data_IF_953130657256
#
_entry.id   IF_953130657256
#
_cell.length_a   1.000
_cell.length_b   1.000
_cell.length_c   1.000
_cell.angle_alpha   90.00
_cell.angle_beta   90.00
_cell.angle_gamma   90.00
#
_symmetry.space_group_name_H-M   'P 1'
#
loop_
_entity.id
_entity.type
_entity.pdbx_description
1 polymer ?
#
# COMPACT_ATOMS: atom_id res chain seq x y z
N UNK A 1 -53.54 24.41 -37.35
CA UNK A 1 -52.98 25.38 -36.87
C UNK A 1 -51.74 24.84 -36.28
N UNK A 2 -50.76 25.85 -36.93
CA UNK A 2 -49.25 25.86 -36.75
C UNK A 2 -48.91 26.44 -35.69
N UNK A 3 -47.55 25.69 -35.00
CA UNK A 3 -46.70 25.74 -34.02
C UNK A 3 -45.21 26.18 -34.34
N UNK A 4 -44.76 27.46 -34.21
CA UNK A 4 -43.70 27.67 -34.76
C UNK A 4 -42.85 26.92 -33.73
N UNK A 5 -42.15 26.72 -33.70
CA UNK A 5 -40.43 26.15 -32.75
C UNK A 5 -39.47 27.42 -33.07
N UNK A 6 -39.00 28.37 -32.21
CA UNK A 6 -38.29 29.30 -32.13
C UNK A 6 -36.79 28.74 -31.82
N UNK A 7 -35.89 27.86 -32.16
CA UNK A 7 -34.50 28.15 -32.17
C UNK A 7 -33.84 29.33 -31.56
N UNK A 8 -33.20 29.47 -30.73
CA UNK A 8 -32.22 30.45 -30.27
C UNK A 8 -30.88 29.55 -30.34
N UNK A 9 -29.55 30.08 -30.48
CA UNK A 9 -28.31 30.25 -31.10
C UNK A 9 -28.18 29.83 -29.63
N UNK A 10 -27.04 28.74 -30.14
CA UNK A 10 -26.41 27.72 -28.76
C UNK A 10 -24.77 28.65 -29.35
N UNK A 11 -24.47 28.89 -27.99
CA UNK A 11 -23.10 30.28 -28.08
C UNK A 11 -21.74 28.80 -27.52
N UNK A 12 -20.69 29.10 -28.42
CA UNK A 12 -19.83 27.67 -28.05
C UNK A 12 -18.79 28.07 -27.20
N UNK A 13 -19.32 29.11 -26.36
CA UNK A 13 -17.88 29.64 -25.22
C UNK A 13 -18.55 29.11 -24.29
N UNK A 14 -18.77 28.80 -23.64
CA UNK A 14 -18.93 28.88 -21.99
C UNK A 14 -18.13 27.02 -21.76
N UNK A 15 -17.16 26.66 -22.21
CA UNK A 15 -15.98 25.94 -21.53
C UNK A 15 -16.29 26.39 -20.25
N UNK A 16 -16.85 26.49 -18.94
CA UNK A 16 -16.68 26.70 -17.26
C UNK A 16 -15.71 25.49 -17.39
N UNK A 17 -14.27 26.24 -17.03
CA UNK A 17 -13.25 25.18 -16.74
C UNK A 17 -13.83 25.33 -14.69
N UNK A 18 -14.33 24.92 -14.27
CA UNK A 18 -14.52 24.79 -12.58
C UNK A 18 -13.63 24.20 -12.20
N UNK A 19 -12.66 25.30 -11.91
CA UNK A 19 -11.86 25.07 -10.76
C UNK A 19 -12.40 24.52 -9.65
N UNK A 20 -12.04 23.64 -8.72
CA UNK A 20 -13.07 22.69 -7.91
C UNK A 20 -12.14 23.74 -6.47
N UNK A 21 -12.95 24.46 -6.24
CA UNK A 21 -12.23 25.21 -4.63
C UNK A 21 -12.00 24.30 -3.79
N UNK A 22 -10.77 24.14 -3.49
CA UNK A 22 -10.36 23.36 -2.43
C UNK A 22 -11.30 23.89 -1.02
N UNK A 23 -12.00 22.75 -0.27
CA UNK A 23 -12.42 23.33 0.90
C UNK A 23 -11.86 23.07 1.99
N UNK A 24 -11.50 24.15 2.84
CA UNK A 24 -11.13 24.14 3.96
C UNK A 24 -11.85 24.04 5.21
N UNK A 25 -11.88 23.11 6.28
CA UNK A 25 -12.58 22.65 7.65
C UNK A 25 -12.26 23.64 8.19
N UNK A 26 -10.96 24.04 8.24
CA UNK A 26 -10.04 25.28 9.34
C UNK A 26 -9.34 26.56 8.57
N UNK A 27 -9.53 27.59 8.74
CA UNK A 27 -9.50 28.89 7.97
C UNK A 27 -7.87 29.53 8.68
N UNK A 28 -7.16 28.99 9.47
CA UNK A 28 -6.10 29.07 10.12
C UNK A 28 -5.19 28.33 9.40
N UNK A 29 -5.44 26.71 8.54
CA UNK A 29 -4.89 25.73 8.31
C UNK A 29 -4.98 26.50 6.62
N UNK A 30 -6.23 26.77 6.18
CA UNK A 30 -6.13 27.78 4.62
C UNK A 30 -4.84 28.55 4.47
N UNK A 31 -5.06 29.46 5.87
CA UNK A 31 -4.19 30.78 5.33
C UNK A 31 -2.60 30.03 5.80
N UNK A 32 -2.37 29.43 6.41
CA UNK A 32 -1.01 28.73 6.43
C UNK A 32 -0.23 28.06 5.38
N UNK A 33 -1.46 27.08 4.70
CA UNK A 33 -1.02 26.12 3.18
C UNK A 33 -0.80 27.71 2.57
N UNK A 34 -1.67 28.68 2.07
CA UNK A 34 -1.56 29.72 1.14
C UNK A 34 -0.04 30.35 1.45
N UNK A 35 0.25 30.66 2.32
CA UNK A 35 1.58 31.10 2.77
C UNK A 35 2.68 30.66 2.43
N UNK A 36 2.46 29.30 2.82
CA UNK A 36 3.45 28.40 2.38
C UNK A 36 3.82 28.01 0.79
N UNK A 37 2.72 27.49 0.32
CA UNK A 37 2.56 27.34 -1.26
C UNK A 37 3.17 28.84 -1.88
N UNK A 38 2.78 30.31 -1.46
CA UNK A 38 3.28 31.32 -2.12
C UNK A 38 5.01 31.34 -2.10
N UNK A 39 5.49 31.13 -0.73
CA UNK A 39 7.02 30.81 -0.84
C UNK A 39 7.26 29.49 -1.52
N UNK A 40 6.96 28.60 -1.59
CA UNK A 40 7.47 27.38 -2.12
C UNK A 40 7.63 27.74 -3.72
N UNK A 41 6.10 27.73 -4.05
CA UNK A 41 6.05 28.13 -5.87
C UNK A 41 7.37 29.22 -6.10
N UNK A 42 7.54 30.17 -5.55
CA UNK A 42 8.36 30.62 -6.09
C UNK A 42 10.06 30.29 -6.41
N UNK A 43 10.41 28.96 -5.46
CA UNK A 43 11.22 29.34 -5.61
C UNK A 43 11.49 27.47 -6.25
N UNK A 44 10.07 26.92 -6.81
CA UNK A 44 9.90 25.71 -7.27
C UNK A 44 9.75 26.15 -8.96
N UNK A 45 9.34 27.13 -8.81
CA UNK A 45 8.38 27.65 -10.13
C UNK A 45 7.07 26.80 -10.56
N UNK A 46 6.16 26.67 -9.24
CA UNK A 46 5.04 25.78 -9.61
C UNK A 46 4.19 27.01 -9.84
N UNK A 47 3.28 26.33 -10.90
CA UNK A 47 1.69 27.30 -11.18
C UNK A 47 0.49 26.89 -10.11
N UNK A 48 0.60 27.96 -9.55
CA UNK A 48 -0.49 27.91 -8.49
C UNK A 48 -1.99 28.01 -8.70
N UNK A 49 -1.98 28.47 -10.15
CA UNK A 49 -3.54 28.27 -10.85
C UNK A 49 -4.03 26.84 -11.42
N UNK A 50 -3.27 25.81 -11.52
CA UNK A 50 -3.38 24.50 -11.58
C UNK A 50 -3.60 23.73 -10.83
N UNK A 51 -3.96 24.49 -9.18
CA UNK A 51 -3.78 22.96 -8.09
C UNK A 51 -4.86 22.38 -7.99
N UNK A 52 -5.05 21.13 -7.35
CA UNK A 52 -6.06 20.73 -7.87
C UNK A 52 -6.14 19.20 -6.51
N UNK A 53 -7.12 18.89 -6.37
CA UNK A 53 -7.16 17.60 -4.89
C UNK A 53 -6.39 16.22 -6.08
N UNK A 54 -5.20 15.89 -5.62
CA UNK A 54 -4.92 14.70 -6.13
C UNK A 54 -5.53 13.33 -5.66
N UNK A 55 -5.91 13.24 -4.40
CA UNK A 55 -6.79 12.16 -3.29
C UNK A 55 -7.19 12.38 -2.12
N UNK A 56 -7.94 12.06 -2.27
CA UNK A 56 -8.39 11.99 -0.32
C UNK A 56 -8.40 10.88 0.16
N UNK A 57 -7.51 10.99 0.99
CA UNK A 57 -6.81 9.18 1.96
C UNK A 57 -7.98 9.03 2.82
N UNK A 58 -8.09 7.64 3.67
CA UNK A 58 -8.25 7.82 4.66
C UNK A 58 -7.55 7.89 6.32
N UNK A 59 -6.63 8.70 5.77
CA UNK A 59 -5.96 9.13 6.84
C UNK A 59 -6.29 11.15 6.97
N UNK A 60 -5.65 11.22 7.99
CA UNK A 60 -5.69 12.83 7.91
C UNK A 60 -4.92 13.82 6.87
N UNK A 61 -4.20 12.93 5.84
CA UNK A 61 -3.22 13.68 5.22
C UNK A 61 -4.35 13.99 3.99
N UNK A 62 -4.05 15.02 3.33
CA UNK A 62 -4.99 15.48 2.40
C UNK A 62 -3.35 15.27 1.28
N UNK A 63 -4.18 15.32 0.01
CA UNK A 63 -2.63 15.31 -1.19
C UNK A 63 -3.48 16.33 -2.41
N UNK A 64 -2.99 17.10 -2.61
CA UNK A 64 -3.12 18.01 -4.18
C UNK A 64 -2.26 18.20 -5.29
N UNK A 65 -2.43 18.32 -6.58
CA UNK A 65 -1.45 18.06 -7.22
C UNK A 65 -1.51 19.55 -7.69
N UNK A 66 -0.34 19.78 -8.55
CA UNK A 66 0.35 21.32 -9.05
C UNK A 66 1.42 21.01 -10.01
N UNK A 67 1.04 21.80 -11.15
CA UNK A 67 2.00 21.89 -12.42
C UNK A 67 2.81 22.46 -12.06
N UNK A 68 4.46 21.62 -12.93
CA UNK A 68 5.53 22.78 -12.84
C UNK A 68 6.25 22.13 -14.10
N UNK A 69 5.95 23.15 -15.18
CA UNK A 69 6.48 23.46 -16.32
C UNK A 69 5.65 22.09 -16.88
N UNK A 70 6.22 20.98 -18.05
CA UNK A 70 5.80 20.16 -18.23
C UNK A 70 5.35 18.67 -17.63
N UNK A 71 5.46 19.02 -16.49
CA UNK A 71 5.63 18.13 -15.36
C UNK A 71 4.66 18.32 -14.38
N UNK A 72 4.87 17.60 -13.35
CA UNK A 72 3.64 17.89 -12.04
C UNK A 72 4.33 17.27 -10.98
N UNK A 73 3.56 17.91 -9.78
CA UNK A 73 4.09 17.97 -8.40
C UNK A 73 2.66 17.51 -7.19
N UNK A 74 2.83 16.81 -6.25
CA UNK A 74 2.42 16.64 -5.37
C UNK A 74 2.58 17.15 -3.96
N UNK A 75 1.63 17.82 -3.76
CA UNK A 75 1.47 18.43 -2.56
C UNK A 75 0.78 17.54 -1.01
N UNK A 76 1.57 17.51 0.01
CA UNK A 76 1.19 16.24 0.82
C UNK A 76 0.90 17.63 2.36
N UNK A 77 -0.59 17.75 2.92
CA UNK A 77 -0.91 18.42 3.95
C UNK A 77 -1.28 17.65 4.43
N UNK A 78 -0.15 17.13 6.17
CA UNK A 78 -0.34 16.41 6.83
C UNK A 78 -0.24 17.61 8.23
N UNK A 79 -1.43 17.81 9.04
CA UNK A 79 -1.34 18.34 10.35
C UNK A 79 -0.41 17.89 11.12
N UNK A 80 0.59 18.31 11.98
CA UNK A 80 1.72 17.73 13.21
C UNK A 80 0.62 17.19 13.81
N UNK A 81 -0.93 17.97 14.59
CA UNK A 81 -1.23 17.47 15.53
C UNK A 81 -1.98 16.27 15.44
N UNK A 82 -1.88 15.90 14.20
CA UNK A 82 -2.35 14.49 14.04
C UNK A 82 -1.85 13.52 13.26
N UNK A 83 -0.82 13.58 12.72
CA UNK A 83 0.23 12.81 11.47
C UNK A 83 1.99 13.49 11.87
N UNK A 84 2.48 12.30 12.34
CA UNK A 84 4.02 12.66 12.20
C UNK A 84 4.53 12.26 10.92
N UNK A 85 5.49 12.86 10.38
CA UNK A 85 6.31 12.94 9.01
C UNK A 85 7.19 12.16 9.09
N UNK A 86 7.78 12.55 10.22
CA UNK A 86 9.34 12.08 10.36
C UNK A 86 9.47 10.32 9.63
N UNK A 87 8.58 9.37 9.47
CA UNK A 87 8.94 8.29 9.14
C UNK A 87 8.87 8.11 7.72
N UNK A 88 7.63 8.71 7.16
CA UNK A 88 7.60 9.48 5.67
C UNK A 88 8.81 9.86 4.95
N UNK A 89 9.28 10.53 5.62
CA UNK A 89 10.85 11.32 5.32
C UNK A 89 11.69 10.18 5.43
N UNK A 90 12.38 9.41 6.31
CA UNK A 90 13.35 8.46 6.26
C UNK A 90 12.82 7.73 5.64
N UNK A 91 11.88 6.59 5.69
CA UNK A 91 11.35 5.41 4.44
C UNK A 91 11.37 6.22 3.29
N UNK A 92 11.01 7.34 2.24
CA UNK A 92 11.43 7.62 1.14
C UNK A 92 12.76 7.97 0.89
N UNK A 93 13.67 8.34 1.96
CA UNK A 93 15.59 8.30 1.69
C UNK A 93 16.13 7.07 1.61
N UNK A 94 15.02 6.52 2.57
CA UNK A 94 15.85 4.39 2.21
C UNK A 94 15.44 3.49 0.91
N UNK A 95 14.29 4.41 0.24
CA UNK A 95 14.17 3.96 -0.89
C UNK A 95 14.66 4.09 -2.05
N UNK A 96 14.86 5.71 -2.03
CA UNK A 96 15.84 6.25 -3.11
C UNK A 96 17.02 6.06 -2.48
N UNK A 97 17.99 5.69 -1.60
CA UNK A 97 19.06 4.93 -1.79
C UNK A 97 18.96 3.29 -2.29
N UNK A 98 17.66 2.61 -2.32
CA UNK A 98 17.80 1.56 -2.27
C UNK A 98 17.32 1.46 -4.26
N UNK A 99 16.85 2.92 -4.53
CA UNK A 99 17.20 2.67 -5.88
C UNK A 99 15.27 2.67 -6.87
N UNK A 100 14.92 2.34 -5.72
CA UNK A 100 13.01 2.50 -5.99
C UNK A 100 12.70 4.20 -6.02
N UNK A 101 11.81 3.70 -7.33
CA UNK A 101 11.16 5.08 -7.80
C UNK A 101 9.61 4.90 -6.55
N UNK A 102 10.10 5.93 -5.74
CA UNK A 102 9.44 6.51 -4.50
C UNK A 102 9.08 7.58 -4.77
N UNK A 103 8.08 8.30 -4.04
CA UNK A 103 7.70 10.27 -4.00
C UNK A 103 9.18 10.51 -3.48
N UNK A 104 10.13 11.96 -4.01
CA UNK A 104 11.16 11.86 -3.09
C UNK A 104 10.71 13.35 -2.72
N UNK A 105 11.22 13.81 -2.16
CA UNK A 105 10.73 15.07 -0.61
C UNK A 105 11.64 16.12 -1.42
N UNK A 106 10.70 17.36 -2.29
CA UNK A 106 11.51 18.18 -3.18
C UNK A 106 11.50 19.56 -2.01
N UNK A 107 10.61 19.63 -1.34
CA UNK A 107 10.56 20.95 0.17
C UNK A 107 9.53 20.28 1.06
N UNK A 108 9.90 20.62 2.34
CA UNK A 108 9.19 20.10 3.48
C UNK A 108 9.00 21.30 4.55
N UNK A 109 8.04 21.75 4.78
CA UNK A 109 8.17 22.50 6.07
C UNK A 109 7.49 21.93 7.81
N UNK A 110 8.52 20.89 8.19
CA UNK A 110 8.13 20.35 9.35
C UNK A 110 7.21 20.93 10.36
N UNK A 111 7.61 21.93 11.11
CA UNK A 111 6.75 23.14 11.57
C UNK A 111 5.01 22.78 11.53
N UNK A 112 4.66 23.22 10.41
CA UNK A 112 3.29 22.84 9.51
C UNK A 112 2.48 21.86 9.00
N UNK A 113 3.73 20.69 8.90
CA UNK A 113 3.38 19.76 8.14
C UNK A 113 3.23 19.21 6.80
N UNK A 114 3.82 20.60 5.78
CA UNK A 114 3.39 20.69 4.31
C UNK A 114 4.66 20.36 3.44
N UNK A 115 4.80 19.46 2.70
CA UNK A 115 5.80 18.34 2.10
C UNK A 115 4.96 18.78 0.52
N UNK A 116 6.68 19.04 -0.49
CA UNK A 116 6.59 19.12 -1.72
C UNK A 116 6.97 17.58 -2.17
N UNK A 117 6.00 17.17 -3.09
CA UNK A 117 6.99 15.78 -3.15
C UNK A 117 6.78 15.32 -5.03
N UNK A 118 7.58 14.49 -5.60
CA UNK A 118 7.71 14.37 -6.89
C UNK A 118 6.24 13.47 -7.45
N UNK A 119 5.61 13.91 -8.12
CA UNK A 119 5.01 13.07 -9.16
C UNK A 119 4.96 11.58 -9.65
N UNK A 120 4.11 10.50 -9.33
CA UNK A 120 4.68 9.27 -9.68
C UNK A 120 3.07 8.91 -10.71
N UNK A 121 2.35 9.98 -11.23
CA UNK A 121 1.37 9.68 -12.21
C UNK A 121 0.67 9.90 -11.66
N UNK A 122 -1.11 9.45 -12.25
CA UNK A 122 -2.48 9.14 -11.61
C UNK A 122 -3.04 7.96 -11.68
N UNK A 123 -2.35 6.54 -12.11
CA UNK A 123 -2.65 5.43 -12.43
C UNK A 123 -2.24 4.59 -11.63
N UNK A 124 -3.18 3.81 -10.55
CA UNK A 124 -2.21 2.50 -9.65
C UNK A 124 -2.50 1.56 -10.51
N UNK A 125 -1.44 0.71 -10.35
CA UNK A 125 -2.11 -0.48 -10.69
C UNK A 125 -2.59 -1.44 -10.66
N UNK A 126 -3.67 -0.92 -9.68
CA UNK A 126 -5.38 -1.93 -9.26
C UNK A 126 -6.12 -1.06 -10.63
N UNK A 127 -5.91 0.34 -10.90
CA UNK A 127 -6.58 1.00 -11.90
C UNK A 127 -6.29 0.51 -13.03
N UNK A 128 -5.01 0.18 -13.32
CA UNK A 128 -4.99 -0.03 -14.75
C UNK A 128 -5.08 -1.90 -15.04
N UNK A 129 -5.19 -2.77 -13.69
CA UNK A 129 -6.26 -4.12 -13.85
C UNK A 129 -7.70 -4.09 -13.96
N UNK A 130 -7.84 -3.34 -13.36
CA UNK A 130 -9.50 -2.83 -13.46
C UNK A 130 -9.89 -2.30 -14.69
N UNK A 131 -9.03 -1.83 -15.26
CA UNK A 131 -9.22 -0.84 -16.65
C UNK A 131 -9.49 -2.12 -17.75
N UNK A 132 -8.40 -2.61 -17.52
CA UNK A 132 -8.29 -4.30 -18.61
C UNK A 132 -8.97 -5.27 -18.46
N UNK A 133 -9.57 -5.86 -17.63
CA UNK A 133 -10.80 -6.31 -16.83
C UNK A 133 -11.61 -6.34 -17.24
N UNK A 134 -11.71 -4.87 -17.80
CA UNK A 134 -13.22 -4.18 -18.31
C UNK A 134 -13.46 -4.34 -19.62
N UNK A 135 -12.03 -4.85 -20.57
CA UNK A 135 -11.79 -4.56 -21.66
C UNK A 135 -12.11 -6.35 -22.21
N UNK A 136 -13.38 -6.56 -22.96
CA UNK A 136 -13.31 -7.91 -23.44
C UNK A 136 -11.84 -8.49 -24.05
N UNK A 137 -11.11 -8.24 -23.87
CA UNK A 137 -9.70 -8.71 -25.17
C UNK A 137 -9.01 -9.59 -23.92
N UNK A 138 -9.37 -11.11 -24.02
CA UNK A 138 -8.84 -11.67 -22.85
C UNK A 138 -7.17 -12.80 -23.22
N UNK A 139 -6.57 -12.69 -24.65
CA UNK A 139 -5.67 -13.37 -24.56
C UNK A 139 -3.97 -12.26 -24.20
N UNK A 140 -4.51 -11.06 -24.76
CA UNK A 140 -2.64 -9.99 -24.25
C UNK A 140 -3.11 -9.07 -23.26
N UNK A 141 -4.05 -9.11 -22.47
CA UNK A 141 -4.21 -8.59 -21.31
C UNK A 141 -3.50 -9.57 -20.05
N UNK A 142 -3.04 -10.72 -20.22
CA UNK A 142 -2.89 -12.21 -19.32
C UNK A 142 -1.17 -11.61 -19.05
N UNK A 143 -0.38 -11.28 -20.68
CA UNK A 143 0.82 -11.04 -20.35
C UNK A 143 1.37 -9.77 -19.56
N UNK A 144 0.12 -8.45 -20.07
CA UNK A 144 0.35 -7.59 -19.53
C UNK A 144 0.46 -7.28 -18.08
N UNK A 145 -0.63 -7.86 -17.49
CA UNK A 145 -1.06 -7.65 -16.01
C UNK A 145 0.13 -8.85 -14.96
N UNK A 146 0.42 -9.91 -15.71
CA UNK A 146 1.78 -10.88 -15.19
C UNK A 146 2.91 -9.83 -15.16
N UNK A 147 3.19 -9.13 -16.60
CA UNK A 147 4.64 -8.49 -16.53
C UNK A 147 4.53 -6.95 -15.12
N UNK A 148 3.45 -6.48 -15.29
CA UNK A 148 2.95 -5.89 -14.09
C UNK A 148 3.54 -6.14 -12.59
N UNK A 149 3.04 -7.66 -12.18
CA UNK A 149 3.80 -8.22 -11.04
C UNK A 149 4.97 -8.45 -11.08
N UNK A 150 5.46 -9.09 -12.54
CA UNK A 150 6.75 -9.26 -12.30
C UNK A 150 7.63 -8.00 -12.25
N UNK A 151 7.29 -6.96 -12.61
CA UNK A 151 7.73 -5.47 -12.32
C UNK A 151 7.73 -5.09 -10.65
N UNK A 152 6.54 -5.23 -10.27
CA UNK A 152 6.63 -5.40 -8.68
C UNK A 152 7.34 -6.30 -7.74
N UNK A 153 7.78 -7.40 -8.14
CA UNK A 153 8.67 -8.65 -7.57
C UNK A 153 9.99 -8.48 -7.96
N UNK A 154 10.17 -7.30 -8.98
CA UNK A 154 11.35 -6.89 -9.42
C UNK A 154 11.78 -5.70 -8.12
N UNK A 155 10.94 -5.14 -7.67
CA UNK A 155 11.04 -3.47 -7.12
C UNK A 155 11.08 -3.91 -5.61
N UNK A 156 10.16 -5.20 -5.19
CA UNK A 156 10.11 -5.44 -3.95
C UNK A 156 11.42 -6.40 -3.42
N UNK A 157 11.92 -7.00 -4.60
CA UNK A 157 13.71 -7.31 -4.14
C UNK A 157 14.49 -6.59 -4.01
N UNK A 158 14.81 -5.73 -5.06
CA UNK A 158 15.52 -4.86 -4.53
C UNK A 158 15.53 -3.69 -3.37
N UNK A 159 14.06 -3.42 -2.59
CA UNK A 159 13.53 -3.01 -1.18
C UNK A 159 14.37 -4.30 -0.56
N UNK A 160 14.12 -5.37 -0.18
CA UNK A 160 14.52 -6.11 0.47
C UNK A 160 16.31 -6.28 0.42
N UNK A 161 16.64 -6.20 -0.83
CA UNK A 161 18.16 -6.15 -0.85
C UNK A 161 18.92 -5.10 -0.19
N UNK A 162 17.91 -4.02 0.44
CA UNK A 162 18.42 -2.99 0.89
C UNK A 162 18.61 -2.95 2.42
N UNK A 163 17.96 -4.35 3.01
CA UNK A 163 17.51 -4.15 4.50
C UNK A 163 19.38 -3.83 5.01
N UNK A 164 18.64 -3.59 6.34
CA UNK A 164 20.00 -3.58 7.79
C UNK A 164 19.17 -3.56 8.55
N UNK A 165 19.33 -4.79 9.68
CA UNK A 165 18.67 -4.57 10.88
C UNK A 165 19.06 -2.77 11.75
N UNK A 166 18.04 -2.94 12.04
CA UNK A 166 17.94 -1.82 13.62
C UNK A 166 17.77 -0.32 12.76
N UNK A 167 17.71 -0.22 11.31
CA UNK A 167 17.42 0.48 10.52
C UNK A 167 15.57 0.96 10.72
N UNK A 168 14.96 -0.01 10.45
CA UNK A 168 13.21 0.14 10.62
C UNK A 168 12.77 -0.26 12.31
N UNK A 169 11.41 -0.05 12.67
CA UNK A 169 10.99 -0.88 14.02
C UNK A 169 11.10 -2.23 13.77
N UNK A 170 11.20 -2.96 14.36
CA UNK A 170 11.24 -4.59 14.29
C UNK A 170 9.22 -5.11 14.08
N UNK A 171 9.45 -5.82 12.72
CA UNK A 171 8.30 -6.48 13.37
C UNK A 171 8.15 -7.55 14.44
N UNK A 172 7.80 -7.47 15.04
CA UNK A 172 8.01 -8.78 16.23
C UNK A 172 6.61 -9.16 16.88
N UNK A 173 6.90 -10.08 18.10
CA UNK A 173 5.62 -10.75 18.83
C UNK A 173 4.67 -9.64 18.94
N UNK A 174 5.49 -8.94 19.43
CA UNK A 174 4.34 -7.52 19.78
C UNK A 174 3.37 -7.10 18.75
N UNK A 175 4.01 -6.48 18.12
CA UNK A 175 3.55 -5.89 16.76
C UNK A 175 2.03 -7.21 16.22
N UNK A 176 2.73 -8.33 16.05
CA UNK A 176 2.23 -9.35 15.23
C UNK A 176 0.84 -9.68 16.01
N UNK A 177 1.22 -9.64 17.96
CA UNK A 177 -0.36 -10.28 18.85
C UNK A 177 -1.20 -8.69 18.48
N UNK A 178 -0.46 -7.26 18.34
CA UNK A 178 -1.40 -6.27 17.99
C UNK A 178 -2.36 -6.24 16.64
N UNK A 179 -1.83 -6.55 15.96
CA UNK A 179 -1.85 -7.03 14.77
C UNK A 179 -3.25 -8.01 14.88
N UNK A 180 -2.96 -8.92 15.64
CA UNK A 180 -4.01 -10.48 15.33
C UNK A 180 -5.20 -10.13 16.79
N UNK A 181 -4.89 -9.14 17.63
CA UNK A 181 -5.78 -8.99 18.55
C UNK A 181 -6.94 -8.00 17.71
N UNK A 182 -6.75 -7.60 16.60
CA UNK A 182 -7.88 -6.77 15.95
C UNK A 182 -9.25 -7.79 15.36
N UNK A 183 -9.05 -9.11 15.06
CA UNK A 183 -9.71 -10.23 14.73
C UNK A 183 -10.67 -10.60 15.77
N UNK A 184 -10.49 -10.91 17.29
CA UNK A 184 -11.67 -10.87 18.09
C UNK A 184 -11.89 -9.62 18.45
N UNK A 185 -11.38 -8.66 18.73
CA UNK A 185 -11.68 -6.88 19.21
C UNK A 185 -12.87 -6.75 18.10
N UNK A 186 -12.70 -6.87 17.04
CA UNK A 186 -13.52 -5.84 16.10
C UNK A 186 -14.34 -6.72 15.12
N UNK A 187 -13.42 -8.24 14.43
CA UNK A 187 -15.00 -9.61 13.96
C UNK A 187 -15.41 -9.48 14.44
N UNK A 188 -14.82 -10.50 15.47
CA UNK A 188 -16.26 -11.36 16.55
C UNK A 188 -17.03 -10.65 17.41
N UNK A 189 -16.19 -9.73 17.88
CA UNK A 189 -16.94 -9.02 19.56
C UNK A 189 -17.85 -8.29 18.49
N UNK A 190 -17.54 -7.32 18.05
CA UNK A 190 -18.30 -6.14 17.76
C UNK A 190 -18.98 -6.33 16.16
N UNK A 191 -18.49 -7.09 15.14
CA UNK A 191 -19.16 -7.10 13.74
C UNK A 191 -20.21 -8.31 13.88
N UNK A 192 -19.78 -9.40 14.48
CA UNK A 192 -20.52 -10.28 14.61
C UNK A 192 -21.56 -10.84 16.37
N UNK A 193 -21.09 -9.99 16.87
CA UNK A 193 -21.86 -9.70 18.50
C UNK A 193 -21.23 -11.07 19.29
N UNK A 194 -20.59 -12.08 18.77
CA UNK A 194 -19.92 -12.79 19.70
C UNK A 194 -19.49 -12.63 21.27
N UNK A 195 -19.87 -13.12 22.17
CA UNK A 195 -18.97 -12.74 23.41
C UNK A 195 -17.82 -13.40 22.97
N UNK A 196 -16.73 -12.64 23.13
CA UNK A 196 -15.18 -13.46 23.31
C UNK A 196 -14.81 -13.93 24.96
N UNK A 197 -15.65 -15.28 25.21
CA UNK A 197 -15.73 -15.81 26.74
C UNK A 197 -13.70 -16.33 26.81
N UNK A 198 -13.65 -16.82 27.80
CA UNK A 198 -12.03 -17.27 28.69
C UNK A 198 -12.10 -18.85 28.00
N UNK A 199 -13.21 -19.45 27.09
CA UNK A 199 -12.92 -20.31 26.38
C UNK A 199 -12.71 -20.37 25.02
N UNK A 200 -13.07 -19.23 24.34
CA UNK A 200 -13.45 -18.58 23.12
C UNK A 200 -11.23 -17.77 23.01
N UNK A 201 -11.41 -17.52 23.78
CA UNK A 201 -9.70 -16.42 24.19
C UNK A 201 -8.93 -17.87 24.10
N UNK A 202 -8.91 -18.64 24.51
CA UNK A 202 -7.66 -19.68 25.00
C UNK A 202 -7.57 -20.58 23.44
N UNK A 203 -8.66 -20.67 23.05
CA UNK A 203 -8.70 -20.99 21.14
C UNK A 203 -7.95 -20.55 20.39
N UNK A 204 -8.35 -19.01 20.74
CA UNK A 204 -7.66 -18.27 19.65
C UNK A 204 -6.42 -17.79 19.99
N UNK A 205 -5.75 -17.73 21.55
CA UNK A 205 -4.17 -17.67 21.96
C UNK A 205 -3.54 -19.07 21.27
N UNK A 206 -4.40 -20.16 21.23
CA UNK A 206 -3.26 -21.46 20.59
C UNK A 206 -3.11 -21.40 19.17
N UNK A 207 -4.01 -20.61 18.38
CA UNK A 207 -3.84 -20.61 17.05
C UNK A 207 -3.11 -19.23 16.98
N UNK A 208 -3.03 -17.79 17.81
CA UNK A 208 -2.30 -16.97 17.52
C UNK A 208 -0.84 -17.13 17.66
N UNK A 209 -0.87 -18.42 18.66
CA UNK A 209 1.01 -18.46 19.04
C UNK A 209 1.40 -19.82 17.75
N UNK A 210 0.13 -20.15 17.43
CA UNK A 210 1.05 -21.32 15.88
C UNK A 210 1.03 -20.30 14.43
N UNK A 211 0.55 -19.45 14.48
CA UNK A 211 0.67 -18.12 13.41
C UNK A 211 1.38 -17.54 13.70
N UNK A 212 1.94 -17.04 14.98
CA UNK A 212 3.23 -15.88 15.50
C UNK A 212 4.59 -16.87 15.10
N UNK A 213 4.33 -18.42 15.78
CA UNK A 213 5.42 -19.02 15.67
C UNK A 213 5.92 -19.40 13.75
N UNK A 214 4.95 -19.37 13.13
CA UNK A 214 5.47 -19.55 11.62
C UNK A 214 5.86 -18.66 10.84
N UNK A 215 5.15 -17.39 11.48
CA UNK A 215 5.69 -16.06 10.88
C UNK A 215 6.76 -15.23 11.19
N UNK A 216 7.27 -15.70 12.47
CA UNK A 216 8.41 -15.20 13.11
C UNK A 216 9.67 -16.69 13.09
N UNK A 217 9.48 -17.80 12.80
CA UNK A 217 10.65 -18.56 12.99
C UNK A 217 10.51 -19.78 11.74
N UNK A 218 9.95 -19.14 10.49
CA UNK A 218 10.12 -20.17 9.38
C UNK A 218 11.08 -19.43 8.69
N UNK A 219 11.47 -19.94 7.74
CA UNK A 219 12.82 -20.20 6.97
C UNK A 219 13.84 -19.46 7.77
N UNK A 220 14.30 -19.95 9.12
CA UNK A 220 15.43 -19.27 9.85
C UNK A 220 15.40 -18.07 10.41
N UNK A 221 13.84 -17.63 10.66
CA UNK A 221 13.84 -16.47 11.30
C UNK A 221 14.10 -15.35 10.20
N UNK A 222 14.43 -15.36 8.88
CA UNK A 222 14.58 -14.73 7.92
C UNK A 222 13.97 -13.02 7.90
N UNK A 223 14.39 -12.22 7.92
CA UNK A 223 14.49 -10.54 8.05
C UNK A 223 14.63 -9.71 7.22
N UNK A 224 13.65 -9.06 6.31
CA UNK A 224 14.15 -7.83 5.27
C UNK A 224 13.60 -6.34 5.82
N UNK A 225 13.37 -5.39 5.27
CA UNK A 225 12.77 -4.25 4.79
C UNK A 225 11.48 -4.77 4.14
N UNK A 226 10.27 -4.71 5.05
CA UNK A 226 8.68 -4.82 4.87
C UNK A 226 7.92 -4.03 4.52
N UNK A 227 7.75 -3.20 3.43
CA UNK A 227 6.15 -2.13 3.06
C UNK A 227 5.15 -2.37 3.79
N UNK A 228 4.80 -3.34 4.37
CA UNK A 228 3.54 -4.10 5.19
C UNK A 228 2.15 -3.47 4.04
N UNK A 229 2.00 -2.63 3.30
CA UNK A 229 0.73 -2.31 1.88
C UNK A 229 1.33 -2.65 1.06
N UNK A 230 2.51 -3.68 0.41
CA UNK A 230 2.75 -3.53 -0.80
C UNK A 230 1.79 -4.34 -1.66
N UNK A 231 0.89 -3.41 -2.41
CA UNK A 231 -0.20 -4.09 -2.91
C UNK A 231 -0.63 -3.10 -4.25
N UNK A 232 -1.32 -3.96 -5.30
CA UNK A 232 -1.96 -3.08 -6.53
C UNK A 232 -2.15 -1.49 -6.13
N UNK A 233 -2.82 -1.54 -4.96
CA UNK A 233 -3.51 0.18 -5.12
C UNK A 233 -2.61 0.66 -4.46
N UNK A 234 -1.34 0.81 -3.93
CA UNK A 234 -0.03 1.39 -3.73
C UNK A 234 0.87 1.43 -4.19
N UNK A 235 0.95 0.56 -5.50
CA UNK A 235 1.83 0.74 -6.34
C UNK A 235 1.11 1.40 -7.80
N UNK A 236 2.15 2.62 -8.07
CA UNK A 236 1.70 3.48 -9.35
C UNK A 236 2.52 2.19 -10.62
N UNK A 237 1.46 2.30 -11.84
CA UNK A 237 1.83 1.29 -12.85
C UNK A 237 2.52 2.87 -13.51
N UNK A 238 3.67 2.15 -14.34
CA UNK A 238 4.75 2.73 -15.30
C UNK A 238 4.11 3.65 -16.39
N UNK A 239 4.41 5.18 -15.80
CA UNK A 239 3.65 5.97 -17.06
C UNK A 239 4.49 5.62 -18.38
N UNK A 240 3.73 5.05 -19.44
CA UNK A 240 4.21 4.65 -20.71
C UNK A 240 4.48 6.32 -21.50
N UNK A 241 5.42 6.86 -21.19
CA UNK A 241 5.87 8.25 -21.85
C UNK A 241 6.90 7.65 -22.75
N UNK A 242 6.77 7.97 -23.80
CA UNK A 242 7.68 7.74 -24.86
C UNK A 242 8.60 9.24 -24.86
N UNK A 243 8.60 9.78 -24.23
CA UNK A 243 9.75 10.88 -23.37
C UNK A 243 9.88 10.75 -22.07
N UNK A 244 11.47 10.66 -22.06
CA UNK A 244 12.20 10.57 -20.40
C UNK A 244 11.86 11.29 -19.67
N UNK A 245 10.73 11.31 -18.62
CA UNK A 245 10.48 12.31 -17.42
C UNK A 245 11.33 13.26 -17.35
N UNK A 246 11.42 14.78 -17.76
CA UNK A 246 12.43 15.29 -17.20
C UNK A 246 12.67 15.55 -15.54
N UNK A 247 13.09 14.68 -15.05
CA UNK A 247 13.10 15.19 -13.27
C UNK A 247 12.80 16.26 -12.60
N UNK A 248 11.84 16.54 -11.53
CA UNK A 248 11.98 18.30 -11.65
C UNK A 248 12.73 18.18 -11.04
N UNK A 249 13.21 19.57 -11.30
CA UNK A 249 13.94 20.11 -10.10
C UNK A 249 14.09 20.38 -9.09
N UNK A 250 15.34 20.14 -8.10
CA UNK A 250 14.83 19.83 -6.94
C UNK A 250 14.88 21.77 -6.56
N UNK A 251 14.23 21.64 -5.74
CA UNK A 251 13.69 23.50 -5.64
C UNK A 251 15.60 23.65 -4.71
N UNK A 252 15.69 24.96 -4.68
CA UNK A 252 17.23 25.44 -3.89
C UNK A 252 17.28 25.27 -2.27
N UNK A 253 16.50 25.36 -2.00
CA UNK A 253 16.02 24.95 -0.34
C UNK A 253 16.39 23.09 0.21
N UNK A 254 17.30 22.29 0.29
CA UNK A 254 17.00 21.54 0.48
C UNK A 254 17.68 22.16 2.08
N UNK A 255 17.12 21.17 3.23
CA UNK A 255 18.02 21.71 4.56
C UNK A 255 19.37 22.26 4.47
N UNK A 256 19.67 23.14 4.98
CA UNK A 256 21.53 23.20 5.29
C UNK A 256 22.20 22.42 5.37
N UNK A 257 23.14 22.18 4.51
CA UNK A 257 24.21 21.13 3.93
C UNK A 257 24.84 21.15 5.89
N UNK A 258 24.70 20.27 5.96
CA UNK A 258 24.95 20.01 7.63
C UNK A 258 23.59 19.81 8.74
N UNK A 259 22.39 19.34 8.39
CA UNK A 259 21.25 18.95 9.37
C UNK A 259 21.81 17.76 9.55
N UNK A 260 22.83 17.15 10.66
CA UNK A 260 22.82 15.66 11.30
C UNK A 260 21.28 14.98 11.37
N UNK A 261 20.85 14.11 10.09
CA UNK A 261 19.60 13.73 10.36
C UNK A 261 20.16 12.80 12.22
N UNK A 262 19.20 13.09 13.06
CA UNK A 262 19.19 12.29 13.83
C UNK A 262 19.76 10.36 13.91
N UNK A 263 19.56 9.95 12.78
CA UNK A 263 20.19 8.40 12.71
C UNK A 263 21.37 8.36 11.44
N UNK A 264 22.35 9.30 11.54
CA UNK A 264 24.16 9.70 11.30
C UNK A 264 24.11 9.15 9.82
N UNK A 265 23.55 9.48 8.51
CA UNK A 265 24.56 9.24 7.93
C UNK A 265 24.66 10.63 6.77
N UNK A 266 25.71 10.88 6.01
CA UNK A 266 25.98 12.21 5.58
C UNK A 266 25.18 12.28 4.30
N UNK A 267 24.64 13.78 4.16
CA UNK A 267 23.75 13.92 2.80
C UNK A 267 24.79 14.07 1.85
N UNK A 268 24.92 12.83 1.25
CA UNK A 268 25.47 12.43 -0.19
C UNK A 268 24.96 13.31 -1.00
N UNK A 269 25.73 13.75 -1.62
CA UNK A 269 25.73 13.84 -3.20
C UNK A 269 24.38 12.73 -3.77
N UNK A 270 23.35 12.91 -3.83
CA UNK A 270 22.48 12.47 -5.22
C UNK A 270 22.72 12.46 -6.41
N UNK A 271 23.79 12.02 -7.05
CA UNK A 271 23.79 11.56 -8.32
C UNK A 271 22.58 10.28 -8.24
N UNK A 272 21.79 10.30 -9.11
CA UNK A 272 20.46 9.43 -9.54
C UNK A 272 20.85 8.08 -10.41
N UNK A 273 20.98 7.13 -9.35
CA UNK A 273 21.46 5.78 -10.23
C UNK A 273 20.73 5.57 -11.48
N UNK A 274 21.55 5.72 -12.14
CA UNK A 274 20.38 4.99 -13.44
C UNK A 274 19.38 4.39 -13.36
N UNK A 275 18.60 3.60 -13.39
CA UNK A 275 17.54 2.89 -13.53
C UNK A 275 18.32 1.94 -14.21
N UNK A 276 18.52 0.32 -13.82
CA UNK A 276 18.98 -0.39 -14.56
C UNK A 276 18.45 -1.45 -15.46
N UNK A 277 17.02 -1.07 -15.03
CA UNK A 277 15.90 -1.33 -15.72
C UNK A 277 15.35 -0.59 -17.32
N UNK A 278 15.11 -1.44 -18.31
CA UNK A 278 15.04 -0.66 -19.34
C UNK A 278 13.54 -0.23 -19.80
N UNK A 279 12.61 -0.42 -18.67
CA UNK A 279 11.08 0.15 -18.56
C UNK A 279 11.07 1.09 -17.53
N UNK A 280 10.07 1.89 -17.60
CA UNK A 280 9.78 3.10 -16.52
C UNK A 280 9.29 2.30 -15.27
N UNK A 281 10.32 2.54 -14.12
CA UNK A 281 10.13 1.78 -13.18
C UNK A 281 8.76 1.92 -12.02
N UNK A 282 8.25 0.69 -11.85
CA UNK A 282 7.18 0.69 -11.06
C UNK A 282 7.41 1.92 -9.57
N UNK A 283 6.17 2.79 -9.64
CA UNK A 283 6.24 3.62 -8.54
C UNK A 283 5.28 2.74 -7.29
N UNK A 284 6.11 3.16 -6.24
CA UNK A 284 5.76 2.68 -4.99
C UNK A 284 5.43 3.82 -3.43
N UNK A 285 3.87 3.75 -3.41
CA UNK A 285 3.50 4.95 -2.67
C UNK A 285 3.02 3.70 -0.92
N UNK A 286 2.81 4.62 0.07
CA UNK A 286 2.02 4.23 1.48
C UNK A 286 3.18 3.53 2.00
N UNK A 287 4.34 4.16 2.25
CA UNK A 287 5.55 3.15 2.86
C UNK A 287 5.76 3.40 4.31
N UNK A 288 5.12 4.42 4.74
CA UNK A 288 5.55 5.25 6.19
C UNK A 288 5.80 4.07 7.17
N UNK A 289 4.87 3.28 7.36
CA UNK A 289 4.77 2.16 8.14
C UNK A 289 5.78 0.98 7.82
N UNK A 290 7.02 1.44 7.28
CA UNK A 290 7.46 -0.07 6.61
C UNK A 290 8.08 0.03 8.06
N UNK A 291 8.72 -1.74 8.41
CA UNK A 291 9.55 -2.49 9.27
C UNK A 291 10.56 -3.37 8.98
N UNK A 292 11.15 -3.64 9.97
CA UNK A 292 12.41 -4.72 9.80
C UNK A 292 11.49 -6.20 10.06
N UNK A 293 11.28 -7.02 9.27
CA UNK A 293 10.27 -8.06 9.38
C UNK A 293 10.54 -9.66 8.54
N UNK A 294 9.48 -10.25 8.52
CA UNK A 294 9.49 -11.71 7.98
C UNK A 294 9.81 -11.39 6.27
N UNK A 295 10.26 -12.29 5.79
CA UNK A 295 10.72 -12.16 4.37
C UNK A 295 9.38 -12.41 3.67
N UNK A 296 8.68 -13.09 4.10
CA UNK A 296 7.01 -13.79 3.39
C UNK A 296 5.88 -12.35 3.16
N UNK A 297 6.06 -11.69 3.99
CA UNK A 297 5.29 -10.56 4.07
C UNK A 297 4.37 -9.74 3.29
N UNK A 298 5.65 -9.12 2.30
CA UNK A 298 5.18 -8.38 1.57
C UNK A 298 4.59 -8.79 -0.22
N UNK A 299 5.21 -10.31 0.11
CA UNK A 299 4.90 -11.19 -1.30
C UNK A 299 3.27 -11.83 -0.71
N UNK A 300 3.08 -11.97 0.05
CA UNK A 300 2.02 -12.29 0.91
C UNK A 300 0.89 -11.60 0.47
N UNK A 301 1.19 -9.93 0.84
CA UNK A 301 0.67 -8.83 0.63
C UNK A 301 0.27 -8.42 -0.70
N UNK A 302 1.09 -8.87 -1.86
CA UNK A 302 1.05 -8.42 -3.20
C UNK A 302 0.10 -9.58 -4.05
N UNK A 303 0.32 -10.95 -3.40
CA UNK A 303 -0.71 -12.38 -3.78
C UNK A 303 -2.06 -12.68 -3.11
N UNK A 304 -2.15 -12.15 -1.58
CA UNK A 304 -3.60 -12.46 -1.23
C UNK A 304 -3.98 -11.02 -0.86
N UNK A 305 -4.26 -9.84 -1.66
CA UNK A 305 -4.48 -8.97 -1.76
C UNK A 305 -5.74 -8.13 -1.31
N UNK A 306 -5.92 -7.16 -0.72
CA UNK A 306 -7.23 -6.59 0.20
C UNK A 306 -8.24 -6.30 -0.79
N UNK A 307 -8.31 -6.43 -2.27
CA UNK A 307 -8.86 -5.82 -3.65
C UNK A 307 -9.10 -6.41 -4.29
N UNK A 308 -8.30 -6.98 -4.79
CA UNK A 308 -7.71 -8.30 -6.07
C UNK A 308 -8.24 -9.66 -5.45
N UNK A 309 -8.53 -10.55 -6.24
CA UNK A 309 -8.27 -12.34 -6.20
C UNK A 309 -7.60 -12.68 -7.47
N UNK A 310 -6.94 -13.15 -7.09
CA UNK A 310 -6.66 -14.28 -8.23
C UNK A 310 -6.77 -15.69 -8.06
N UNK A 311 -6.55 -16.50 -9.00
CA UNK A 311 -7.10 -18.13 -9.09
C UNK A 311 -5.19 -18.31 -8.72
N UNK A 312 -5.52 -19.63 -7.84
CA UNK A 312 -4.01 -20.19 -7.46
C UNK A 312 -3.00 -20.31 -8.20
N UNK A 313 -3.14 -20.78 -9.48
CA UNK A 313 -2.13 -21.03 -10.83
C UNK A 313 -1.21 -19.77 -10.67
N UNK A 314 -2.25 -18.41 -10.89
CA UNK A 314 -1.47 -17.37 -11.18
C UNK A 314 -0.71 -16.88 -9.65
N UNK A 315 -1.18 -17.34 -8.71
CA UNK A 315 -0.64 -16.90 -7.45
C UNK A 315 0.94 -17.64 -7.20
N UNK A 316 0.85 -19.15 -7.44
CA UNK A 316 1.55 -19.98 -7.25
C UNK A 316 2.79 -19.31 -8.75
N UNK A 317 1.91 -19.08 -9.64
CA UNK A 317 3.72 -18.58 -10.41
C UNK A 317 4.24 -17.59 -10.16
N UNK A 318 3.35 -16.52 -10.20
CA UNK A 318 4.31 -14.96 -9.62
C UNK A 318 4.96 -15.18 -8.28
N UNK A 319 4.26 -16.00 -6.86
CA UNK A 319 5.11 -17.06 -5.70
C UNK A 319 6.08 -17.42 -6.57
N UNK A 320 6.87 -18.29 -7.18
CA UNK A 320 7.21 -19.01 -7.53
C UNK A 320 8.73 -18.37 -8.22
N UNK A 321 8.24 -17.24 -8.90
CA UNK A 321 9.29 -16.65 -9.76
C UNK A 321 9.85 -15.24 -8.93
N UNK A 322 9.05 -14.91 -8.18
CA UNK A 322 9.91 -13.97 -6.81
C UNK A 322 10.86 -15.04 -6.11
N UNK A 323 10.75 -16.33 -6.00
CA UNK A 323 11.50 -17.49 -5.24
C UNK A 323 12.61 -17.48 -5.49
N UNK A 324 12.57 -17.44 -7.20
CA UNK A 324 13.63 -17.81 -7.80
C UNK A 324 14.63 -16.74 -8.29
N UNK A 325 13.96 -15.39 -7.63
CA UNK A 325 14.68 -14.54 -8.26
C UNK A 325 15.57 -13.64 -7.37
N UNK A 326 14.54 -13.69 -6.09
CA UNK A 326 14.93 -13.84 -4.56
C UNK A 326 16.16 -14.35 -4.49
N UNK A 327 16.22 -15.71 -4.37
CA UNK A 327 17.23 -16.60 -4.18
C UNK A 327 18.19 -16.29 -5.04
N UNK A 328 18.19 -16.49 -6.15
CA UNK A 328 19.19 -15.99 -7.47
C UNK A 328 20.21 -14.70 -7.06
N UNK A 329 19.48 -13.72 -6.21
CA UNK A 329 19.67 -12.86 -5.49
C UNK A 329 21.03 -12.42 -4.51
N UNK A 330 20.50 -13.74 -3.59
CA UNK A 330 21.31 -13.74 -2.30
C UNK A 330 20.32 -13.69 -1.35
N UNK A 331 19.17 -13.62 -1.03
CA UNK A 331 18.12 -12.97 0.16
C UNK A 331 17.72 -14.57 0.99
N UNK A 332 17.54 -14.37 1.96
CA UNK A 332 17.28 -15.67 2.82
C UNK A 332 15.80 -16.77 2.65
N UNK A 333 15.33 -16.83 1.57
CA UNK A 333 14.14 -17.53 0.93
C UNK A 333 14.20 -18.60 1.00
N UNK A 334 15.28 -19.54 1.66
CA UNK A 334 15.70 -20.76 1.93
C UNK A 334 15.38 -21.88 0.45
N UNK A 335 15.77 -23.39 0.42
CA UNK A 335 16.16 -23.91 -0.77
C UNK A 335 14.79 -24.57 -1.17
N UNK A 336 13.67 -24.61 -0.45
CA UNK A 336 12.42 -25.48 -1.04
C UNK A 336 11.31 -24.54 -1.03
N UNK A 337 10.85 -24.75 -2.14
CA UNK A 337 9.63 -23.72 -2.43
C UNK A 337 8.74 -24.05 -1.74
N UNK A 338 8.33 -25.36 -1.17
CA UNK A 338 6.76 -25.99 -0.68
C UNK A 338 6.98 -25.54 1.13
N UNK A 339 8.59 -25.27 1.20
CA UNK A 339 8.96 -24.34 2.72
C UNK A 339 8.35 -22.97 3.01
N UNK A 340 8.85 -22.39 1.39
CA UNK A 340 8.59 -20.65 1.38
C UNK A 340 7.25 -20.32 1.14
N UNK A 341 6.74 -21.52 0.48
CA UNK A 341 4.96 -20.95 -0.35
C UNK A 341 4.43 -21.37 1.07
N UNK A 342 4.20 -22.23 2.23
CA UNK A 342 3.87 -22.22 3.53
C UNK A 342 3.77 -21.67 3.92
N UNK A 343 5.61 -21.21 4.49
CA UNK A 343 5.38 -19.55 4.71
C UNK A 343 4.63 -18.16 4.57
N UNK A 344 4.68 -18.22 3.42
CA UNK A 344 3.68 -17.27 2.28
C UNK A 344 2.29 -17.47 2.72
N UNK A 345 1.66 -18.62 2.59
CA UNK A 345 0.28 -18.71 3.20
C UNK A 345 -0.64 -18.63 4.59
N UNK A 346 0.81 -19.03 5.60
CA UNK A 346 0.80 -18.49 7.06
C UNK A 346 0.65 -17.24 7.33
N UNK A 347 1.70 -16.38 6.68
CA UNK A 347 1.67 -15.31 6.61
C UNK A 347 0.09 -14.31 5.86
N UNK A 348 0.04 -14.77 4.80
CA UNK A 348 -1.23 -14.67 4.33
C UNK A 348 -2.67 -14.77 5.03
N UNK A 349 -2.67 -15.71 5.92
CA UNK A 349 -3.27 -16.09 7.31
C UNK A 349 -3.70 -15.26 8.48
N UNK A 350 -2.20 -14.82 8.60
CA UNK A 350 -2.44 -13.33 9.34
C UNK A 350 -2.87 -12.14 9.13
N UNK A 351 -2.51 -12.13 7.90
CA UNK A 351 -3.13 -10.56 7.36
C UNK A 351 -4.75 -10.90 6.67
N UNK A 352 -5.12 -12.05 6.38
CA UNK A 352 -6.49 -11.90 6.66
C UNK A 352 -7.49 -11.52 7.95
N UNK A 353 -6.89 -12.57 8.57
CA UNK A 353 -7.56 -12.21 10.29
C UNK A 353 -7.64 -11.21 10.70
N UNK A 354 -6.22 -9.94 10.41
CA UNK A 354 -6.21 -8.59 10.71
C UNK A 354 -6.66 -8.02 9.50
N UNK A 355 -6.89 -8.11 8.86
CA UNK A 355 -8.05 -7.58 8.01
C UNK A 355 -9.26 -7.18 8.17
N UNK A 356 -9.91 -9.00 8.13
CA UNK A 356 -10.87 -8.76 8.83
C UNK A 356 -11.43 -8.17 10.25
N UNK A 357 -10.48 -7.58 11.16
CA UNK A 357 -10.75 -6.78 11.93
C UNK A 357 -10.95 -5.29 11.62
N UNK A 358 -9.72 -4.70 10.76
CA UNK A 358 -9.93 -3.18 10.35
C UNK A 358 -10.72 -3.18 9.27
N UNK A 359 -11.68 -4.17 8.46
CA UNK A 359 -12.66 -3.59 8.00
C UNK A 359 -13.76 -3.43 8.78
N UNK A 360 -14.30 -4.73 9.88
CA UNK A 360 -15.38 -4.14 10.69
C UNK A 360 -15.15 -3.11 11.25
N UNK A 361 -13.33 -2.61 12.10
CA UNK A 361 -13.73 -1.34 12.55
C UNK A 361 -13.77 -0.13 11.81
N UNK A 362 -13.08 0.21 10.52
CA UNK A 362 -13.36 1.17 9.11
C UNK A 362 -14.96 1.55 9.33
N UNK A 363 -15.81 0.09 9.46
CA UNK A 363 -17.15 0.45 9.24
C UNK A 363 -17.47 0.69 10.15
N UNK A 364 -17.39 0.49 11.54
CA UNK A 364 -18.27 0.44 12.79
C UNK A 364 -17.86 1.89 13.63
N UNK A 365 -16.28 2.00 13.68
CA UNK A 365 -15.92 3.23 14.40
C UNK A 365 -15.59 4.37 13.19
N UNK A 366 -15.23 4.47 11.77
CA UNK A 366 -15.33 5.33 10.92
C UNK A 366 -16.18 5.79 9.96
N UNK A 367 -17.30 5.43 9.95
CA UNK A 367 -18.35 5.10 9.20
C UNK A 367 -18.33 4.66 7.73
N UNK A 368 -17.40 3.78 7.62
CA UNK A 368 -17.16 3.43 5.94
C UNK A 368 -17.86 2.00 5.79
N UNK A 369 -19.15 1.57 5.23
CA UNK A 369 -19.58 0.42 5.53
C UNK A 369 -19.27 -0.30 4.25
N UNK A 370 -18.38 0.54 3.41
CA UNK A 370 -17.96 -0.37 1.84
C UNK A 370 -16.88 -1.19 1.96
N UNK A 371 -16.49 -1.29 3.28
CA UNK A 371 -15.38 -2.51 3.90
C UNK A 371 -16.22 -3.49 4.46
N UNK A 372 -17.25 -4.06 4.70
CA UNK A 372 -17.88 -5.10 4.89
C UNK A 372 -18.17 -6.15 3.76
N UNK A 373 -18.65 -5.26 2.66
CA UNK A 373 -19.22 -6.11 1.56
C UNK A 373 -17.88 -7.10 1.15
N UNK A 374 -16.20 -6.78 1.61
CA UNK A 374 -15.52 -7.53 0.95
C UNK A 374 -15.13 -8.89 2.36
N UNK A 375 -15.46 -9.01 3.53
CA UNK A 375 -15.05 -10.06 4.28
C UNK A 375 -15.53 -11.47 3.98
N UNK A 376 -16.69 -11.29 3.36
CA UNK A 376 -16.37 -12.82 2.67
C UNK A 376 -15.63 -13.28 2.11
N UNK A 377 -14.78 -12.45 1.11
CA UNK A 377 -13.31 -12.68 0.71
C UNK A 377 -12.39 -13.75 1.88
N UNK A 378 -12.13 -12.74 2.44
CA UNK A 378 -11.14 -13.01 3.68
C UNK A 378 -11.53 -14.30 4.31
N UNK A 379 -12.63 -14.47 5.10
CA UNK A 379 -13.13 -15.60 5.46
C UNK A 379 -12.84 -16.94 4.10
N UNK A 380 -12.97 -16.66 2.73
CA UNK A 380 -12.79 -17.73 2.15
C UNK A 380 -11.32 -17.63 1.85
N UNK A 381 -10.53 -17.09 2.29
CA UNK A 381 -9.22 -17.14 1.85
C UNK A 381 -8.43 -18.15 3.28
N UNK A 382 -8.76 -17.68 4.36
CA UNK A 382 -8.53 -17.57 5.44
C UNK A 382 -8.91 -19.33 5.87
N UNK A 383 -9.96 -19.91 5.31
CA UNK A 383 -10.83 -21.27 5.42
C UNK A 383 -9.83 -21.96 4.35
N UNK A 384 -9.36 -21.35 2.93
CA UNK A 384 -8.66 -21.69 2.43
C UNK A 384 -7.28 -22.39 2.38
N UNK A 385 -6.61 -21.37 3.15
CA UNK A 385 -5.11 -21.99 3.79
C UNK A 385 -5.98 -22.99 5.31
N UNK A 386 -6.56 -23.05 5.82
CA UNK A 386 -6.70 -23.67 6.55
C UNK A 386 -7.16 -25.10 6.37
N UNK A 387 -7.85 -25.36 5.61
CA UNK A 387 -8.16 -26.51 5.09
C UNK A 387 -6.77 -27.65 4.00
N UNK A 388 -5.72 -26.17 3.97
CA UNK A 388 -4.46 -27.00 3.65
C UNK A 388 -3.23 -27.71 4.76
N UNK A 389 -3.24 -26.94 5.47
CA UNK A 389 -2.68 -27.34 6.50
C UNK A 389 -3.66 -28.22 8.33
N UNK A 390 -3.43 -29.45 8.60
CA UNK A 390 -3.52 -30.38 9.40
C UNK A 390 -4.07 -29.90 10.67
N UNK A 391 -3.28 -28.89 11.31
CA UNK A 391 -2.70 -27.85 12.63
C UNK A 391 -3.65 -26.83 12.58
N UNK A 392 -4.16 -26.56 11.53
CA UNK A 392 -5.50 -24.99 11.23
C UNK A 392 -6.65 -25.86 11.03
N UNK A 393 -7.04 -27.12 11.06
CA UNK A 393 -8.57 -27.93 10.81
C UNK A 393 -9.30 -26.99 12.32
N UNK A 394 -9.02 -26.80 13.47
CA UNK A 394 -9.97 -26.56 14.25
C UNK A 394 -10.44 -24.76 14.25
N UNK A 395 -8.96 -24.41 13.59
CA UNK A 395 -9.57 -22.93 13.35
C UNK A 395 -10.74 -22.58 11.96
N UNK A 396 -10.76 -23.87 11.31
CA UNK A 396 -11.78 -23.69 9.96
C UNK A 396 -13.02 -24.09 10.98
N UNK A 397 -13.04 -25.01 12.03
CA UNK A 397 -14.08 -24.86 12.18
C UNK A 397 -14.79 -24.38 13.37
N UNK A 398 -13.79 -23.02 13.92
CA UNK A 398 -13.96 -21.62 14.45
C UNK A 398 -14.69 -20.85 13.45
N UNK A 399 -14.18 -20.61 12.82
CA UNK A 399 -14.61 -19.77 11.50
C UNK A 399 -16.03 -20.44 11.38
N UNK A 400 -16.15 -21.35 10.82
CA UNK A 400 -17.28 -21.82 10.56
C UNK A 400 -18.81 -21.35 11.60
N UNK A 401 -18.28 -21.63 13.29
CA UNK A 401 -19.06 -21.34 14.16
C UNK A 401 -19.58 -19.99 13.97
N UNK A 402 -17.86 -19.05 14.10
CA UNK A 402 -18.69 -17.51 14.07
C UNK A 402 -19.02 -17.22 12.71
N UNK A 403 -19.35 -17.38 11.55
CA UNK A 403 -20.25 -17.35 10.23
C UNK A 403 -21.23 -17.94 10.56
N UNK A 404 -21.95 -18.92 11.37
CA UNK A 404 -23.07 -19.32 11.48
C UNK A 404 -23.42 -20.65 10.63
N UNK A 405 -22.24 -21.37 9.89
CA UNK A 405 -22.28 -22.22 8.61
C UNK A 405 -22.13 -23.33 9.92
N UNK A 406 -23.21 -24.46 9.36
CA UNK A 406 -23.09 -26.02 9.14
C UNK A 406 -21.65 -26.41 9.51
N UNK A 407 -21.47 -27.14 10.50
CA UNK A 407 -20.10 -27.56 10.19
C UNK A 407 -20.83 -29.21 9.47
N UNK A 408 -20.61 -29.21 8.59
CA UNK A 408 -20.76 -30.64 7.59
C UNK A 408 -19.69 -31.54 8.12
N UNK A 409 -19.75 -31.91 9.06
CA UNK A 409 -19.34 -33.46 9.43
C UNK A 409 -19.54 -34.72 8.36
N UNK A 410 -18.52 -34.45 7.15
CA UNK A 410 -18.59 -35.50 6.47
C UNK A 410 -18.15 -36.80 6.84
N UNK A 411 -19.00 -38.05 6.98
CA UNK A 411 -18.65 -39.09 7.28
C UNK A 411 -18.16 -40.00 6.17
N UNK A 412 -16.38 -39.87 6.16
CA UNK A 412 -15.99 -40.74 5.24
C UNK A 412 -16.18 -42.37 5.80
N UNK A 413 -16.79 -43.15 4.95
CA UNK A 413 -16.96 -44.25 5.06
C UNK A 413 -15.54 -45.05 4.39
#
# INVERSE_FOLDING_TARGET
MTLSSSSAPHNPDDVMTTTSTIAWSDPARAAAFAKWLTATSASCQLDTGTLRLASADASFRRYFRIDQGASSCIIMDAPPAQEDCAPFVKVAALMAQAGLNAPRVLAWDQAQGFMLLSDLGSQTMMDVIKQQASLDIVPQNGEFIHQLYMDAVDALIQWQLSSRPDVLPAYDDALLSRELALFPDWYIAQHRGIAVDSALQDKLAGFFAQIKDSNLNSLGGARVFVHRDFMPRNLMAPTLNLTAPTLPTACGSLPPQGANFPWGGPAGNFTAARSVYPHPALGVLDFQDAVYGPITYDIASLMRDAFLSWDEEFVIDITIRYWQKARKAGLPVGDDFGEFYRAVEWMGLQRHLKILGIFARLTLRDGKPQYLADTPRFIKYARSTASRYRQLGPLMVLLDEIEGNETRIGYTF
#
